data_IF_176176053565
#
_entry.id   IF_176176053565
#
_cell.length_a   1.000
_cell.length_b   1.000
_cell.length_c   1.000
_cell.angle_alpha   90.00
_cell.angle_beta   90.00
_cell.angle_gamma   90.00
#
_symmetry.space_group_name_H-M   'P 1'
#
loop_
_entity.id
_entity.type
_entity.pdbx_description
1 polymer ?
#
# COMPACT_ATOMS: atom_id res chain seq x y z
N UNK A 1 -15.90 -0.14 -5.43
CA UNK A 1 -15.98 0.17 -3.71
C UNK A 1 -15.42 -0.98 -2.74
N UNK A 2 -14.14 -0.98 -2.87
CA UNK A 2 -13.26 -2.23 -2.11
C UNK A 2 -12.20 -1.78 -1.07
N UNK A 3 -12.19 -0.38 -0.94
CA UNK A 3 -11.50 -0.12 0.51
C UNK A 3 -11.78 -0.23 1.61
N UNK A 4 -12.80 -0.50 1.81
CA UNK A 4 -13.77 -0.58 3.01
C UNK A 4 -13.18 -1.79 4.03
N UNK A 5 -12.84 -3.08 3.15
CA UNK A 5 -12.76 -4.29 3.48
C UNK A 5 -11.27 -3.71 4.43
N UNK A 6 -10.37 -3.90 3.98
CA UNK A 6 -9.02 -3.59 4.91
C UNK A 6 -9.29 -2.78 6.28
N UNK A 7 -9.91 -1.52 6.27
CA UNK A 7 -9.94 -0.98 7.12
C UNK A 7 -10.61 -1.90 8.59
N UNK A 8 -11.85 -2.39 8.08
CA UNK A 8 -12.96 -3.39 8.98
C UNK A 8 -11.98 -4.40 9.66
N UNK A 9 -11.94 -5.06 8.53
CA UNK A 9 -10.43 -6.07 9.03
C UNK A 9 -9.55 -6.18 10.05
N UNK A 10 -9.16 -4.71 10.18
CA UNK A 10 -7.88 -4.19 10.94
C UNK A 10 -8.55 -3.66 12.53
N UNK A 11 -10.09 -3.05 11.83
CA UNK A 11 -10.77 -2.81 13.21
C UNK A 11 -11.65 -3.91 14.14
N UNK A 12 -11.65 -4.84 13.21
CA UNK A 12 -12.06 -6.21 13.75
C UNK A 12 -11.08 -6.18 14.61
N UNK A 13 -9.84 -6.45 14.49
CA UNK A 13 -8.65 -7.45 15.51
C UNK A 13 -8.00 -6.44 16.31
N UNK A 14 -8.41 -5.21 16.25
CA UNK A 14 -7.74 -4.20 17.01
C UNK A 14 -7.98 -2.88 17.47
N UNK A 15 -9.52 -2.85 16.58
CA UNK A 15 -10.42 -1.37 17.48
C UNK A 15 -10.80 -0.52 16.49
N UNK A 16 -10.87 0.34 16.64
CA UNK A 16 -11.82 1.12 15.56
C UNK A 16 -10.43 2.31 15.23
N UNK A 17 -9.58 2.15 16.22
CA UNK A 17 -8.41 3.34 16.48
C UNK A 17 -7.40 2.52 16.04
N UNK A 18 -7.42 1.49 15.62
CA UNK A 18 -6.16 0.76 15.38
C UNK A 18 -4.87 1.16 14.97
N UNK A 19 -5.08 2.12 13.92
CA UNK A 19 -3.83 3.42 13.24
C UNK A 19 -2.87 3.85 14.46
N UNK A 20 -3.68 4.40 15.60
CA UNK A 20 -2.89 5.03 16.37
C UNK A 20 -2.64 4.06 17.88
N UNK A 21 -2.12 3.06 17.63
CA UNK A 21 -1.89 1.65 18.28
C UNK A 21 -0.25 1.39 18.02
N UNK A 22 0.72 2.23 18.62
CA UNK A 22 1.50 2.00 18.22
C UNK A 22 2.71 1.27 18.44
N UNK A 23 2.12 -0.15 19.59
CA UNK A 23 2.69 -1.40 19.44
C UNK A 23 2.59 -2.47 18.13
N UNK A 24 1.79 -1.70 17.37
CA UNK A 24 1.77 -2.59 15.64
C UNK A 24 2.11 -2.38 14.95
N UNK A 25 3.33 -0.86 15.12
CA UNK A 25 3.60 -0.52 13.59
C UNK A 25 5.25 0.32 13.94
N UNK A 26 5.72 -0.30 13.12
CA UNK A 26 7.24 0.47 12.83
C UNK A 26 7.31 1.69 12.69
N UNK A 27 8.53 2.40 12.47
CA UNK A 27 8.63 4.42 12.90
C UNK A 27 8.12 4.74 11.67
N UNK A 28 8.36 3.56 10.63
CA UNK A 28 7.94 4.59 9.22
C UNK A 28 6.05 4.05 8.63
N UNK A 29 5.87 2.99 9.30
CA UNK A 29 4.24 2.79 9.02
C UNK A 29 3.65 3.89 9.79
N UNK A 30 3.74 4.12 11.15
CA UNK A 30 3.88 5.44 12.08
C UNK A 30 3.26 6.65 11.80
N UNK A 31 4.77 6.81 11.14
CA UNK A 31 5.16 8.32 10.03
C UNK A 31 4.42 8.43 8.94
N UNK A 32 4.21 7.57 8.33
CA UNK A 32 2.84 7.45 7.13
C UNK A 32 1.35 7.88 7.84
N UNK A 33 1.07 7.07 8.90
CA UNK A 33 -0.49 7.22 9.52
C UNK A 33 0.07 9.06 10.46
N UNK A 34 0.45 9.00 10.91
CA UNK A 34 0.66 10.40 11.63
C UNK A 34 0.93 11.85 10.39
N UNK A 35 1.25 11.32 9.21
CA UNK A 35 1.31 12.26 8.12
C UNK A 35 0.10 12.54 7.53
N UNK A 36 -0.88 11.25 7.49
CA UNK A 36 -1.98 11.15 6.97
C UNK A 36 -3.41 11.89 7.60
N UNK A 37 -3.26 10.88 8.94
CA UNK A 37 -3.93 12.15 10.17
C UNK A 37 -3.59 13.67 9.66
N UNK A 38 -2.48 14.45 9.51
CA UNK A 38 -2.36 15.32 9.87
C UNK A 38 -3.21 16.10 8.39
N UNK A 39 -3.05 15.15 7.01
CA UNK A 39 -3.73 15.79 6.07
C UNK A 39 -5.26 15.95 5.93
N UNK A 40 -5.47 15.02 7.20
CA UNK A 40 -7.43 14.95 6.82
C UNK A 40 -8.08 16.06 6.97
N UNK A 41 -8.69 16.52 6.35
CA UNK A 41 -9.55 17.43 6.05
C UNK A 41 -11.04 16.96 7.10
N UNK A 42 -11.82 17.74 8.09
CA UNK A 42 -12.72 17.29 8.71
C UNK A 42 -14.06 18.01 8.59
N UNK A 43 -15.21 17.23 8.02
CA UNK A 43 -16.35 18.41 7.55
C UNK A 43 -16.29 19.49 8.44
N UNK A 44 -17.12 20.39 7.59
CA UNK A 44 -17.75 21.51 8.88
C UNK A 44 -18.68 20.98 9.40
N UNK A 45 -18.73 21.48 10.72
CA UNK A 45 -20.27 21.51 11.75
C UNK A 45 -21.24 22.36 11.15
N UNK A 46 -22.42 21.66 10.77
CA UNK A 46 -23.75 22.02 9.90
C UNK A 46 -24.18 23.51 11.00
N UNK A 47 -24.05 23.48 12.71
CA UNK A 47 -24.44 24.56 12.92
C UNK A 47 -23.06 24.98 13.66
N UNK A 48 -21.77 25.22 13.02
CA UNK A 48 -20.91 26.59 13.82
C UNK A 48 -20.49 26.67 12.12
N UNK A 49 -20.01 26.04 11.42
CA UNK A 49 -19.97 26.24 10.25
C UNK A 49 -18.16 25.81 9.98
N UNK A 50 -17.65 25.33 11.32
CA UNK A 50 -16.19 25.05 11.27
C UNK A 50 -16.19 23.86 11.53
N UNK A 51 -14.89 23.28 10.76
CA UNK A 51 -14.26 22.08 11.04
C UNK A 51 -14.56 21.46 12.12
N UNK A 52 -15.39 20.43 12.08
CA UNK A 52 -15.69 19.37 13.45
C UNK A 52 -13.93 19.15 13.58
N UNK A 53 -13.87 18.53 14.94
CA UNK A 53 -12.54 18.78 15.95
C UNK A 53 -12.27 17.57 15.51
N UNK A 54 -11.07 17.41 15.28
CA UNK A 54 -10.72 16.20 14.82
C UNK A 54 -9.65 15.14 16.09
N UNK A 55 -10.22 14.27 16.31
CA UNK A 55 -10.24 13.31 17.26
C UNK A 55 -10.22 11.41 17.02
N UNK A 56 -9.93 10.63 17.79
CA UNK A 56 -9.66 9.47 17.11
C UNK A 56 -10.88 9.13 17.00
N UNK A 57 -12.18 9.34 17.96
CA UNK A 57 -13.15 8.86 17.79
C UNK A 57 -14.08 9.80 16.40
N UNK A 58 -13.79 10.86 16.24
CA UNK A 58 -14.51 11.72 15.09
C UNK A 58 -13.53 10.82 13.15
N UNK A 59 -12.27 10.40 13.64
CA UNK A 59 -12.02 9.88 12.18
C UNK A 59 -12.15 8.77 12.22
N UNK A 60 -12.95 8.12 10.78
CA UNK A 60 -13.21 6.62 10.87
C UNK A 60 -11.85 6.15 10.29
N UNK A 61 -11.70 4.80 10.46
CA UNK A 61 -10.45 4.36 9.91
C UNK A 61 -10.91 3.95 8.48
N UNK A 62 -11.76 3.95 8.17
CA UNK A 62 -11.85 3.98 6.60
C UNK A 62 -11.50 5.42 6.00
N UNK A 63 -11.55 6.24 6.71
CA UNK A 63 -11.10 7.95 6.20
C UNK A 63 -9.25 7.86 6.29
N UNK A 64 -8.46 7.17 7.49
CA UNK A 64 -7.29 6.64 7.13
C UNK A 64 -6.68 6.04 5.99
N UNK A 65 -7.78 4.84 6.02
CA UNK A 65 -7.04 4.19 4.72
C UNK A 65 -7.08 4.80 3.47
N UNK A 66 -8.51 5.63 2.92
CA UNK A 66 -8.64 6.73 1.83
C UNK A 66 -7.58 7.22 1.48
N UNK A 67 -7.17 8.35 2.62
CA UNK A 67 -6.29 9.46 2.75
C UNK A 67 -4.93 8.96 2.70
N UNK A 68 -4.23 7.05 3.01
CA UNK A 68 -2.98 6.71 3.26
C UNK A 68 -2.45 6.82 1.80
N UNK A 69 -1.20 7.50 1.82
CA UNK A 69 -0.51 6.89 0.32
C UNK A 69 -0.09 5.50 0.16
N UNK A 70 -0.30 5.38 -0.98
CA UNK A 70 -0.29 4.15 -1.31
C UNK A 70 1.43 3.64 -0.81
N UNK A 71 2.40 3.85 -0.71
CA UNK A 71 3.48 3.79 -0.16
C UNK A 71 3.62 3.25 1.20
N UNK A 72 2.70 4.11 2.29
CA UNK A 72 2.28 3.93 3.23
C UNK A 72 1.73 2.28 3.52
N UNK A 73 0.68 2.07 2.64
CA UNK A 73 -0.09 0.43 2.58
C UNK A 73 0.75 -0.44 2.39
N UNK A 74 1.82 -0.36 1.49
CA UNK A 74 3.28 -0.90 0.68
C UNK A 74 4.28 -1.42 2.03
N UNK A 75 3.89 -0.48 2.47
CA UNK A 75 4.96 -1.09 4.00
C UNK A 75 4.77 -1.84 5.37
N UNK A 76 3.35 -1.70 4.92
CA UNK A 76 2.28 -2.75 6.42
C UNK A 76 2.56 -3.69 6.02
N UNK A 77 2.59 -3.99 4.25
CA UNK A 77 2.97 -5.28 3.84
C UNK A 77 4.10 -5.99 3.88
N UNK A 78 5.37 -5.43 4.52
CA UNK A 78 6.44 -5.50 4.79
C UNK A 78 6.86 -6.82 5.62
N UNK A 79 7.93 -7.59 5.89
CA UNK A 79 8.35 -8.64 6.71
C UNK A 79 8.18 -7.96 7.97
N UNK A 80 8.73 -6.81 8.43
CA UNK A 80 8.98 -6.62 9.89
C UNK A 80 9.20 -4.70 9.90
N UNK A 81 8.55 -3.69 11.00
CA UNK A 81 8.34 -2.61 10.95
C UNK A 81 9.69 -2.96 12.03
N UNK A 82 10.61 -1.65 11.84
CA UNK A 82 11.24 -1.00 13.13
C UNK A 82 10.82 -0.63 14.23
N UNK A 83 11.00 -0.27 15.49
CA UNK A 83 10.71 0.84 16.17
C UNK A 83 11.36 1.32 17.40
N UNK A 84 11.88 2.65 17.19
CA UNK A 84 12.73 3.16 18.46
C UNK A 84 13.96 3.62 18.44
N UNK A 85 15.15 3.60 18.40
CA UNK A 85 16.34 4.13 18.11
C UNK A 85 17.46 3.27 18.98
N UNK A 86 18.90 3.37 18.04
CA UNK A 86 19.94 3.36 18.90
C UNK A 86 19.97 1.20 19.29
N UNK A 87 20.26 1.46 20.75
CA UNK A 87 20.13 0.25 21.21
C UNK A 87 19.18 -0.26 21.75
N UNK A 88 18.11 0.54 21.73
CA UNK A 88 16.74 0.10 21.80
C UNK A 88 15.52 -0.43 20.55
N UNK A 89 16.44 -0.25 19.70
CA UNK A 89 15.54 -0.37 18.57
C UNK A 89 14.83 -2.02 18.26
N UNK A 90 13.74 -2.02 18.23
CA UNK A 90 12.99 -3.22 18.10
C UNK A 90 12.50 -3.54 16.73
N UNK A 91 12.10 -4.96 16.61
CA UNK A 91 11.71 -5.58 15.59
C UNK A 91 9.87 -5.52 15.81
N UNK A 92 9.48 -4.90 15.14
CA UNK A 92 7.93 -5.48 14.83
C UNK A 92 7.37 -6.11 13.50
N UNK A 93 7.12 -7.48 13.85
CA UNK A 93 6.93 -8.83 13.19
C UNK A 93 5.20 -8.56 12.31
N UNK A 94 5.27 -7.66 11.21
CA UNK A 94 3.96 -7.55 10.55
C UNK A 94 3.32 -9.17 9.75
N UNK A 95 3.94 -10.01 9.84
CA UNK A 95 3.78 -11.02 9.34
C UNK A 95 2.74 -11.96 10.53
N UNK A 96 2.72 -12.03 11.84
CA UNK A 96 1.94 -12.59 12.83
C UNK A 96 1.35 -11.47 13.45
N UNK A 97 1.50 -9.98 13.38
CA UNK A 97 0.50 -8.98 13.85
C UNK A 97 0.18 -8.06 12.67
N UNK A 98 -0.08 -8.39 11.81
CA UNK A 98 -0.56 -7.69 10.10
C UNK A 98 -1.92 -8.44 9.69
N UNK A 99 -0.54 -9.23 8.58
CA UNK A 99 -0.89 -10.40 7.79
C UNK A 99 -1.98 -11.26 8.18
N UNK A 100 -1.17 -12.36 9.61
CA UNK A 100 -2.35 -13.74 9.47
C UNK A 100 -3.39 -12.75 10.32
N UNK A 101 -3.66 -11.62 11.12
CA UNK A 101 -4.62 -11.55 11.45
C UNK A 101 -5.51 -10.36 10.65
N UNK A 102 -5.28 -10.15 9.72
CA UNK A 102 -6.29 -8.89 9.34
C UNK A 102 -5.88 -9.13 7.38
N UNK A 103 -4.50 -8.74 7.82
CA UNK A 103 -4.33 -7.88 5.76
C UNK A 103 -4.78 -9.29 5.23
N UNK A 104 -4.75 -10.41 5.27
CA UNK A 104 -4.49 -11.30 4.07
C UNK A 104 -6.16 -11.78 3.19
N UNK A 105 -7.16 -10.93 4.56
CA UNK A 105 -8.28 -11.14 3.70
C UNK A 105 -8.62 -9.97 2.86
N UNK A 106 -7.57 -8.82 2.98
CA UNK A 106 -7.69 -7.75 1.15
C UNK A 106 -7.50 -8.16 0.24
N UNK A 107 -6.74 -9.43 0.42
CA UNK A 107 -6.01 -10.00 -0.98
C UNK A 107 -6.51 -11.14 -1.20
N UNK A 108 -7.64 -11.99 -1.39
CA UNK A 108 -8.52 -13.18 -1.61
C UNK A 108 -7.88 -14.56 -2.69
N UNK A 109 -7.57 -13.22 -3.24
CA UNK A 109 -6.59 -14.38 -4.67
C UNK A 109 -5.52 -13.94 -4.98
N UNK A 110 -4.56 -13.86 -3.75
CA UNK A 110 -3.32 -13.52 -3.55
C UNK A 110 -2.41 -15.20 -3.24
N UNK A 111 -3.16 -16.25 -3.12
CA UNK A 111 -2.52 -17.61 -2.83
C UNK A 111 -1.94 -17.52 -1.39
N UNK A 112 -2.39 -15.99 -0.57
CA UNK A 112 -2.17 -16.45 1.24
C UNK A 112 -1.12 -16.23 1.62
N UNK A 113 0.08 -15.93 0.71
CA UNK A 113 1.24 -15.48 0.88
C UNK A 113 1.62 -13.71 1.15
N UNK A 114 1.93 -13.35 2.48
CA UNK A 114 2.31 -11.90 2.37
C UNK A 114 3.06 -11.53 1.95
N UNK A 115 4.67 -12.17 0.99
CA UNK A 115 5.62 -11.79 0.58
C UNK A 115 4.97 -11.54 -1.09
N UNK A 116 4.55 -12.29 -1.58
CA UNK A 116 3.48 -12.53 -3.09
C UNK A 116 3.66 -11.40 -2.91
N UNK A 117 2.01 -10.28 -2.05
CA UNK A 117 1.48 -9.37 -2.47
C UNK A 117 2.51 -8.27 -2.13
N UNK A 118 3.33 -8.65 -1.15
CA UNK A 118 4.32 -7.17 -0.98
C UNK A 118 5.51 -6.95 -2.04
N UNK A 119 5.74 -8.07 -2.65
CA UNK A 119 6.72 -7.80 -3.93
C UNK A 119 5.82 -7.13 -4.98
N UNK A 120 4.73 -7.93 -5.48
CA UNK A 120 4.17 -7.54 -6.58
C UNK A 120 3.61 -5.52 -6.44
N UNK A 121 3.36 -5.45 -4.84
CA UNK A 121 2.92 -4.01 -4.41
C UNK A 121 4.40 -3.12 -4.45
N UNK A 122 5.19 -3.65 -4.38
CA UNK A 122 6.74 -3.12 -4.06
C UNK A 122 6.79 -2.59 -5.85
N UNK A 123 6.92 -3.34 -6.76
CA UNK A 123 6.92 -2.81 -8.22
C UNK A 123 6.22 -2.15 -8.61
N UNK A 124 4.42 -2.30 -8.14
CA UNK A 124 3.60 -1.19 -8.97
C UNK A 124 4.18 -0.24 -8.01
N UNK A 125 4.29 0.11 -6.93
CA UNK A 125 4.60 1.69 -5.69
C UNK A 125 6.26 2.10 -6.87
N UNK A 126 7.22 1.23 -7.60
CA UNK A 126 8.31 1.75 -8.30
C UNK A 126 8.21 2.63 -9.27
N UNK A 127 6.76 1.76 -10.37
CA UNK A 127 6.62 2.15 -11.21
C UNK A 127 6.02 3.53 -11.11
N UNK A 128 4.89 3.63 -10.19
CA UNK A 128 3.98 4.57 -9.84
C UNK A 128 4.82 5.79 -9.25
N UNK A 129 5.54 5.54 -8.58
CA UNK A 129 6.58 6.78 -8.09
C UNK A 129 7.59 7.25 -9.25
N UNK A 130 7.92 6.25 -10.06
CA UNK A 130 8.83 7.20 -11.78
C UNK A 130 7.53 7.77 -12.35
N UNK A 131 6.72 7.42 -12.55
CA UNK A 131 5.56 8.22 -13.93
C UNK A 131 5.47 9.47 -12.36
N UNK A 132 4.95 9.63 -11.05
CA UNK A 132 4.57 10.51 -10.30
C UNK A 132 5.83 11.35 -10.68
N UNK A 133 7.06 11.08 -10.86
CA UNK A 133 8.72 11.74 -10.72
C UNK A 133 8.55 12.28 -12.24
N UNK A 134 8.44 12.06 -12.88
CA UNK A 134 8.19 12.11 -14.66
C UNK A 134 9.29 11.87 -14.98
N UNK A 135 10.22 10.59 -13.99
CA UNK A 135 11.41 10.01 -14.54
C UNK A 135 10.65 8.81 -15.83
N UNK A 136 11.72 8.60 -16.50
CA UNK A 136 12.09 8.01 -18.12
C UNK A 136 11.77 6.67 -17.58
N UNK A 137 11.19 5.52 -18.59
CA UNK A 137 10.47 4.43 -18.51
C UNK A 137 11.35 3.55 -19.45
N UNK A 138 11.80 3.70 -20.59
CA UNK A 138 12.39 3.27 -21.85
C UNK A 138 13.11 2.02 -20.95
N UNK A 139 14.21 2.20 -20.11
CA UNK A 139 15.23 1.41 -19.43
C UNK A 139 14.53 -0.16 -18.63
N UNK A 140 12.94 0.28 -18.43
CA UNK A 140 12.44 -0.37 -17.75
C UNK A 140 12.04 0.43 -15.66
N UNK A 141 11.86 -0.35 -15.09
CA UNK A 141 11.52 -0.09 -13.77
C UNK A 141 12.36 -0.70 -12.80
N UNK A 142 13.77 0.51 -11.47
CA UNK A 142 14.28 -0.49 -11.15
C UNK A 142 13.54 -1.14 -9.85
N UNK A 143 13.99 -2.05 -9.41
CA UNK A 143 13.66 -3.03 -8.51
C UNK A 143 14.91 -2.67 -7.35
N UNK A 144 14.42 -2.11 -6.83
CA UNK A 144 15.45 -1.66 -5.65
C UNK A 144 15.63 -2.35 -4.44
N UNK A 145 16.71 -3.43 -3.83
CA UNK A 145 17.27 -4.18 -3.82
C UNK A 145 17.00 -5.48 -4.10
N UNK A 146 16.91 -5.51 -5.59
CA UNK A 146 16.85 -7.04 -6.42
C UNK A 146 17.88 -6.56 -6.99
N UNK A 147 18.96 -7.53 -7.03
CA UNK A 147 20.11 -7.36 -8.26
C UNK A 147 20.14 -9.17 -8.99
N UNK A 148 20.38 -8.63 -10.54
CA UNK A 148 20.81 -9.84 -11.48
C UNK A 148 21.94 -10.65 -11.03
N UNK A 149 22.27 -11.47 -11.73
CA UNK A 149 23.75 -12.80 -11.10
C UNK A 149 25.00 -11.75 -11.43
N UNK A 150 25.16 -10.06 -11.80
CA UNK A 150 26.14 -9.53 -12.03
C UNK A 150 26.55 -8.53 -11.31
N UNK A 151 25.73 -8.16 -10.19
CA UNK A 151 25.18 -7.52 -8.64
C UNK A 151 24.49 -5.97 -9.78
N UNK A 152 23.95 -6.05 -11.08
CA UNK A 152 23.51 -4.97 -11.43
C UNK A 152 22.01 -5.17 -10.61
N UNK A 153 21.56 -3.62 -10.68
CA UNK A 153 20.14 -3.54 -10.42
C UNK A 153 19.13 -4.31 -11.57
N UNK A 154 18.48 -4.93 -10.90
CA UNK A 154 17.33 -5.97 -11.83
C UNK A 154 16.24 -4.65 -12.08
N UNK A 155 16.13 -4.93 -13.99
CA UNK A 155 15.09 -3.62 -13.81
C UNK A 155 13.56 -4.89 -14.52
N UNK A 156 12.39 -4.02 -14.09
CA UNK A 156 10.85 -5.02 -15.04
C UNK A 156 11.09 -4.35 -16.13
N UNK A 157 10.62 -4.87 -17.15
CA UNK A 157 9.89 -4.34 -18.78
C UNK A 157 8.51 -4.03 -18.17
N UNK A 158 8.51 -2.81 -19.06
CA UNK A 158 7.23 -1.98 -18.90
C UNK A 158 5.94 -3.34 -19.37
N UNK A 159 5.87 -3.78 -20.46
CA UNK A 159 4.86 -5.10 -20.24
C UNK A 159 4.45 -5.98 -18.88
N UNK A 160 6.10 -6.06 -17.94
CA UNK A 160 6.14 -6.55 -17.20
C UNK A 160 5.64 -6.22 -15.58
N UNK A 161 5.73 -4.95 -15.96
CA UNK A 161 5.45 -3.83 -14.94
C UNK A 161 3.79 -3.38 -14.76
N UNK A 162 3.34 -3.76 -16.30
CA UNK A 162 1.82 -3.34 -16.46
C UNK A 162 1.17 -4.57 -16.00
N UNK A 163 1.37 -6.39 -16.28
CA UNK A 163 1.30 -7.04 -15.62
C UNK A 163 1.29 -7.05 -14.25
N UNK A 164 2.23 -6.65 -13.26
CA UNK A 164 2.04 -6.95 -11.86
C UNK A 164 1.19 -5.88 -11.64
N UNK A 165 0.60 -4.39 -12.84
CA UNK A 165 -0.71 -3.84 -11.88
C UNK A 165 -1.91 -4.95 -11.89
N UNK A 166 -2.25 -5.57 -12.95
CA UNK A 166 -3.82 -6.00 -13.27
C UNK A 166 -2.84 -7.25 -11.92
N UNK A 167 -2.08 -8.18 -12.24
CA UNK A 167 -1.70 -9.09 -10.77
C UNK A 167 -2.19 -8.11 -9.26
N UNK A 168 -2.01 -7.10 -9.14
CA UNK A 168 -1.90 -6.37 -7.74
C UNK A 168 -3.41 -6.48 -7.65
N UNK A 169 -4.39 -5.83 -8.90
CA UNK A 169 -5.60 -5.64 -8.86
C UNK A 169 -6.77 -6.96 -8.71
N UNK A 170 -6.41 -8.41 -9.34
CA UNK A 170 -6.78 -9.12 -9.13
C UNK A 170 -6.72 -9.88 -8.38
N UNK A 171 -5.54 -9.49 -7.08
CA UNK A 171 -5.20 -10.26 -5.56
C UNK A 171 -6.47 -9.83 -4.72
N UNK A 172 -7.26 -8.61 -5.20
CA UNK A 172 -8.31 -8.02 -4.62
C UNK A 172 -9.42 -8.46 -5.20
N UNK A 173 -9.83 -8.28 -6.53
CA UNK A 173 -10.39 -8.84 -7.46
C UNK A 173 -10.42 -9.16 -8.74
N UNK A 174 -10.99 -10.40 -9.07
CA UNK A 174 -10.74 -10.88 -10.25
C UNK A 174 -11.16 -10.42 -11.13
N UNK A 175 -12.72 -9.77 -11.11
CA UNK A 175 -13.43 -9.21 -12.76
C UNK A 175 -13.07 -7.65 -12.86
N UNK A 176 -12.74 -7.47 -11.19
CA UNK A 176 -12.23 -5.79 -12.04
C UNK A 176 -10.62 -5.63 -12.52
N UNK A 177 -10.20 -6.79 -12.65
CA UNK A 177 -8.77 -7.17 -12.94
C UNK A 177 -9.09 -7.75 -14.52
N UNK A 178 -9.81 -9.00 -14.78
CA UNK A 178 -10.00 -8.80 -16.19
C UNK A 178 -10.86 -7.56 -16.77
N UNK A 179 -11.54 -6.30 -16.13
CA UNK A 179 -11.95 -5.62 -17.19
C UNK A 179 -10.93 -4.67 -17.33
N UNK A 180 -10.07 -4.25 -16.40
CA UNK A 180 -9.34 -3.37 -16.47
C UNK A 180 -7.93 -3.79 -17.63
N UNK A 181 -7.92 -5.09 -17.96
CA UNK A 181 -6.68 -5.48 -18.32
C UNK A 181 -7.92 -5.63 -19.92
N UNK A 182 -8.94 -5.73 -20.41
CA UNK A 182 -9.72 -5.60 -21.69
C UNK A 182 -9.55 -4.24 -21.94
N UNK A 183 -9.71 -3.56 -21.19
CA UNK A 183 -10.20 -1.76 -21.32
C UNK A 183 -8.36 -1.12 -21.86
N UNK A 184 -7.60 -1.25 -21.16
CA UNK A 184 -5.79 -0.63 -21.25
C UNK A 184 -5.70 -0.71 -22.18
N UNK A 185 -5.40 1.10 -22.43
CA UNK A 185 -4.70 0.87 -24.18
C UNK A 185 -2.83 0.47 -23.67
N UNK A 186 -2.55 -0.01 -22.78
CA UNK A 186 -1.10 0.07 -22.25
C UNK A 186 0.09 -0.89 -23.33
N UNK A 187 -0.93 -2.13 -23.51
CA UNK A 187 -0.36 -2.88 -24.60
C UNK A 187 -0.37 -2.33 -26.14
N UNK A 188 -1.30 -1.64 -25.88
CA UNK A 188 -1.00 -1.24 -27.70
C UNK A 188 -0.19 0.00 -27.89
N UNK A 189 -0.07 0.66 -27.01
CA UNK A 189 1.24 1.82 -26.13
C UNK A 189 2.72 1.46 -26.57
N UNK A 190 2.77 0.42 -25.76
CA UNK A 190 3.99 -0.19 -25.78
C UNK A 190 4.60 -1.20 -26.92
N UNK A 191 3.41 -1.62 -28.16
CA UNK A 191 3.70 -1.96 -29.63
C UNK A 191 3.92 -0.95 -30.30
N UNK A 192 3.74 0.73 -29.89
CA UNK A 192 3.79 1.40 -31.20
C UNK A 192 4.85 2.40 -30.79
N UNK A 193 5.30 2.80 -29.46
CA UNK A 193 6.11 2.99 -29.08
C UNK A 193 6.70 2.59 -27.41
N UNK A 194 7.91 2.49 -28.18
CA UNK A 194 8.61 1.34 -27.00
C UNK A 194 9.50 2.28 -25.91
#
# INVERSE_FOLDING_TARGET
MQIQPTAEQLAAAYGTTWYARAELFGDRAMSGFKTTWRNITMPADPATGKPAQKTLQAVPAGKIVAESTFGCWVNLLDKSGTRGDGPYRKNVDYDSTLWRKALHKAFPHSGGKRTTVFTTASHVRSLRNRAAHHEPLIDGVPLPGQTDRRGNTRRLTLPDAHTEVLRLVEYIDKDVAIWLGQTSGVPELLHTRP
#
